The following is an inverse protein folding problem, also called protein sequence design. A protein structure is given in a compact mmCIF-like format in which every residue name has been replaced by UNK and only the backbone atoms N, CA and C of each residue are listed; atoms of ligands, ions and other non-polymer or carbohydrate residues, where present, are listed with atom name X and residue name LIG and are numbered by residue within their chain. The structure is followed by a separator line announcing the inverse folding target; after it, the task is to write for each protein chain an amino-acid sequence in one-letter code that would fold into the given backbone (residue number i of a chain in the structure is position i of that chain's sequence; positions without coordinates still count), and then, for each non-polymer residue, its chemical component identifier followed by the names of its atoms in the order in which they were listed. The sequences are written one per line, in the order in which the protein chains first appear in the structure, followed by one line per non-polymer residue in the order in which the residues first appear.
data_IF_337996915544
#
_entry.id   IF_337996915544
#
_cell.length_a   1.000
_cell.length_b   1.000
_cell.length_c   1.000
_cell.angle_alpha   90.00
_cell.angle_beta   90.00
_cell.angle_gamma   90.00
#
_symmetry.space_group_name_H-M   'P 1'
#
loop_
_entity.id
_entity.type
_entity.pdbx_description
1 polymer ?
#
# COMPACT_ATOMS: atom_id res chain seq x y z
N UNK A 1 -49.27 -6.79 -10.23
CA UNK A 1 -48.90 -7.85 -11.53
C UNK A 1 -47.77 -7.24 -12.00
N UNK A 2 -46.83 -8.52 -11.57
CA UNK A 2 -45.43 -8.50 -12.28
C UNK A 2 -44.10 -7.98 -12.01
N UNK A 3 -43.39 -7.60 -11.43
CA UNK A 3 -41.99 -7.47 -11.52
C UNK A 3 -41.19 -8.17 -12.40
N UNK A 4 -40.48 -7.93 -13.08
CA UNK A 4 -39.78 -8.24 -14.09
C UNK A 4 -38.98 -7.88 -14.96
N UNK A 5 -38.07 -6.50 -14.81
CA UNK A 5 -37.64 -5.63 -16.25
C UNK A 5 -36.28 -5.12 -14.82
N UNK A 6 -35.29 -5.61 -14.91
CA UNK A 6 -34.27 -5.95 -15.78
C UNK A 6 -33.19 -6.82 -15.37
N UNK A 7 -33.40 -8.10 -15.65
CA UNK A 7 -32.75 -9.35 -15.14
C UNK A 7 -31.30 -9.40 -15.81
N UNK A 8 -31.04 -9.19 -17.21
CA UNK A 8 -30.07 -8.82 -18.04
C UNK A 8 -28.73 -8.11 -18.04
N UNK A 9 -29.19 -7.23 -16.67
CA UNK A 9 -27.88 -5.97 -16.72
C UNK A 9 -27.13 -7.05 -15.52
N UNK A 10 -27.47 -7.87 -14.84
CA UNK A 10 -27.02 -8.35 -13.67
C UNK A 10 -25.51 -9.05 -14.35
N UNK A 11 -25.68 -9.61 -15.60
CA UNK A 11 -24.81 -10.87 -16.08
C UNK A 11 -23.42 -10.66 -16.91
N UNK A 12 -23.32 -8.87 -17.08
CA UNK A 12 -21.97 -8.50 -17.51
C UNK A 12 -20.71 -8.91 -16.49
N UNK A 13 -21.17 -8.80 -14.94
CA UNK A 13 -20.39 -9.01 -13.90
C UNK A 13 -19.21 -10.11 -13.74
N UNK A 14 -19.79 -11.34 -14.37
CA UNK A 14 -18.78 -12.59 -14.37
C UNK A 14 -17.72 -13.04 -14.31
N UNK A 15 -16.65 -12.34 -15.95
CA UNK A 15 -15.92 -12.19 -15.83
C UNK A 15 -15.03 -11.76 -14.48
N UNK A 16 -15.19 -11.55 -13.89
CA UNK A 16 -13.86 -11.42 -12.60
C UNK A 16 -12.67 -12.92 -12.94
N UNK A 17 -11.78 -12.98 -14.05
CA UNK A 17 -11.32 -14.09 -13.86
C UNK A 17 -9.92 -13.31 -13.05
N UNK A 18 -9.69 -14.47 -11.81
CA UNK A 18 -8.61 -14.07 -11.09
C UNK A 18 -7.47 -14.00 -12.05
N UNK A 19 -6.61 -13.24 -12.60
CA UNK A 19 -5.81 -13.51 -12.94
C UNK A 19 -4.40 -14.03 -11.57
N UNK A 20 -4.10 -15.47 -11.77
CA UNK A 20 -3.06 -15.77 -11.10
C UNK A 20 -1.67 -15.18 -11.57
N UNK A 21 -1.02 -14.66 -11.03
CA UNK A 21 0.15 -14.02 -11.17
C UNK A 21 0.82 -15.38 -11.04
N UNK A 22 1.96 -15.17 -12.40
CA UNK A 22 3.17 -16.72 -12.31
C UNK A 22 3.72 -16.37 -11.05
N UNK A 23 4.97 -17.05 -10.96
CA UNK A 23 6.10 -16.67 -10.37
C UNK A 23 7.16 -15.76 -10.43
N UNK A 24 7.20 -15.69 -11.74
CA UNK A 24 8.14 -14.57 -12.08
C UNK A 24 7.41 -13.12 -12.09
N UNK A 25 6.40 -12.96 -12.19
CA UNK A 25 4.93 -11.70 -12.14
C UNK A 25 5.43 -11.33 -10.62
N UNK A 26 5.20 -12.14 -9.84
CA UNK A 26 4.85 -12.07 -8.19
C UNK A 26 6.52 -11.82 -7.35
N UNK A 27 7.76 -12.25 -7.97
CA UNK A 27 8.61 -11.79 -7.23
C UNK A 27 9.43 -10.33 -7.79
N UNK A 28 8.80 -10.50 -9.44
CA UNK A 28 9.26 -8.72 -9.85
C UNK A 28 8.54 -8.11 -8.69
N UNK A 29 7.19 -8.24 -8.70
CA UNK A 29 6.41 -6.93 -7.70
C UNK A 29 7.14 -6.72 -6.17
N UNK A 30 7.17 -8.30 -5.94
CA UNK A 30 7.70 -8.23 -4.20
C UNK A 30 9.04 -7.27 -4.11
N UNK A 31 10.05 -7.40 -5.57
CA UNK A 31 11.77 -6.73 -5.29
C UNK A 31 11.30 -5.28 -5.74
N UNK A 32 10.46 -4.90 -6.86
CA UNK A 32 9.84 -3.47 -6.69
C UNK A 32 9.42 -2.94 -5.67
N UNK A 33 7.99 -3.52 -5.18
CA UNK A 33 7.72 -2.95 -3.91
C UNK A 33 9.03 -3.06 -2.80
N UNK A 34 9.66 -3.79 -2.54
CA UNK A 34 10.79 -4.29 -1.48
C UNK A 34 12.26 -2.56 -1.38
N UNK A 35 12.24 -2.33 -2.79
CA UNK A 35 13.32 -1.07 -3.09
C UNK A 35 12.69 -0.03 -2.92
N UNK A 36 11.52 0.05 -2.91
CA UNK A 36 10.45 0.91 -2.57
C UNK A 36 10.23 1.17 -0.87
N UNK A 37 10.35 0.35 -0.21
CA UNK A 37 10.40 0.41 1.33
C UNK A 37 11.98 0.78 1.72
N UNK A 38 13.08 -0.30 1.05
CA UNK A 38 14.26 0.22 1.58
C UNK A 38 14.46 2.01 1.86
N UNK A 39 13.76 2.62 0.11
CA UNK A 39 14.04 4.15 -0.03
C UNK A 39 13.18 4.76 0.94
N UNK A 40 11.82 4.39 1.24
CA UNK A 40 10.87 4.98 2.54
C UNK A 40 11.39 4.92 3.50
N UNK A 41 12.58 3.84 4.19
CA UNK A 41 12.99 3.61 5.62
C UNK A 41 14.08 4.52 5.74
N UNK A 42 15.16 4.90 4.41
CA UNK A 42 16.00 5.90 4.68
C UNK A 42 15.28 7.37 4.92
N UNK A 43 14.15 7.44 4.19
CA UNK A 43 13.77 8.81 3.80
C UNK A 43 13.37 9.16 5.47
N UNK A 44 12.51 8.31 6.23
CA UNK A 44 12.13 8.12 7.60
C UNK A 44 13.40 8.34 8.58
N UNK A 45 14.32 7.25 8.55
CA UNK A 45 15.58 7.45 8.84
C UNK A 45 16.07 9.05 9.16
N UNK A 46 16.07 9.64 8.12
CA UNK A 46 16.75 11.02 7.69
C UNK A 46 16.35 11.94 8.03
N UNK A 47 14.61 11.95 8.70
CA UNK A 47 13.70 12.89 8.93
C UNK A 47 13.42 13.83 7.59
N UNK A 48 13.11 13.08 6.50
CA UNK A 48 13.30 13.96 5.26
C UNK A 48 11.55 13.75 4.84
N UNK A 49 10.89 14.59 5.62
CA UNK A 49 9.76 14.28 5.30
C UNK A 49 8.45 14.65 3.98
N UNK A 50 9.48 15.24 3.51
CA UNK A 50 8.55 15.83 1.94
C UNK A 50 8.95 14.53 1.31
N UNK A 51 10.20 13.91 0.87
CA UNK A 51 10.26 12.40 0.54
C UNK A 51 9.94 11.65 0.58
N UNK A 52 9.32 11.66 2.13
CA UNK A 52 8.37 10.65 2.48
C UNK A 52 7.22 10.62 2.29
N UNK A 53 6.57 12.06 1.66
CA UNK A 53 5.21 12.03 1.54
C UNK A 53 5.22 11.80 0.10
N UNK A 54 6.05 11.46 -1.03
CA UNK A 54 6.45 11.33 -2.43
C UNK A 54 5.47 9.76 -2.70
N UNK A 55 6.37 8.88 -1.44
CA UNK A 55 5.83 7.39 -1.31
C UNK A 55 4.15 6.95 -0.93
N UNK A 56 3.35 8.06 -0.78
CA UNK A 56 1.72 8.21 -0.42
C UNK A 56 0.96 8.65 -1.69
N UNK A 57 0.09 7.88 -2.24
CA UNK A 57 -0.66 8.36 -3.05
C UNK A 57 -1.68 9.59 -2.32
N UNK A 58 -1.71 10.74 -3.10
CA UNK A 58 -2.56 11.80 -2.13
C UNK A 58 -4.22 11.72 -1.88
N UNK A 59 -4.57 10.79 -1.30
CA UNK A 59 -5.95 9.99 -0.77
C UNK A 59 -5.88 10.82 0.75
N UNK A 60 -7.41 11.18 0.40
CA UNK A 60 -7.72 12.15 1.64
C UNK A 60 -7.26 11.54 3.18
N UNK A 61 -7.48 10.16 3.39
CA UNK A 61 -7.23 9.27 4.14
C UNK A 61 -5.69 9.45 4.35
N UNK A 62 -4.83 9.01 3.42
CA UNK A 62 -3.29 9.15 3.94
C UNK A 62 -2.64 10.74 4.10
N UNK A 63 -3.27 11.74 3.31
CA UNK A 63 -3.20 12.98 3.90
C UNK A 63 -3.17 13.13 5.37
N UNK A 64 -4.01 13.09 5.98
CA UNK A 64 -4.24 12.64 7.45
C UNK A 64 -3.55 11.61 7.69
N UNK A 65 -3.27 10.42 7.64
CA UNK A 65 -1.86 9.71 8.40
C UNK A 65 -0.58 10.30 8.13
N UNK A 66 -0.36 11.20 7.42
CA UNK A 66 0.50 11.71 6.52
C UNK A 66 1.30 12.80 8.02
N UNK A 67 0.35 13.72 8.02
CA UNK A 67 -0.11 14.79 8.87
C UNK A 67 -0.05 14.37 10.02
N UNK A 68 -0.58 13.33 10.90
CA UNK A 68 -0.37 12.55 12.08
C UNK A 68 1.46 11.94 12.29
N UNK A 69 1.84 12.04 11.26
CA UNK A 69 3.30 11.31 11.32
C UNK A 69 4.30 12.40 11.12
N UNK A 70 3.87 13.67 10.60
CA UNK A 70 4.58 14.65 10.93
C UNK A 70 4.84 15.23 11.94
N UNK A 71 3.93 14.81 12.91
CA UNK A 71 4.23 15.36 14.53
C UNK A 71 5.44 14.53 15.49
N UNK A 72 5.79 13.43 14.55
CA UNK A 72 6.81 12.88 15.67
C UNK A 72 8.13 13.27 14.78
N UNK A 73 9.40 12.97 15.56
CA UNK A 73 10.85 12.65 14.99
C UNK A 73 10.68 11.24 14.33
N UNK A 74 10.72 10.91 12.99
CA UNK A 74 10.66 10.39 12.37
C UNK A 74 12.08 9.30 12.64
N UNK A 75 13.49 9.87 12.97
CA UNK A 75 14.24 9.13 13.53
C UNK A 75 14.16 8.20 14.50
N UNK A 76 13.39 8.58 15.18
CA UNK A 76 12.49 7.78 16.38
C UNK A 76 11.46 6.40 16.38
N UNK A 77 11.26 6.76 15.40
CA UNK A 77 10.29 5.95 14.48
C UNK A 77 11.15 4.90 13.96
N UNK A 78 10.88 2.94 14.41
CA UNK A 78 11.32 2.44 13.31
C UNK A 78 10.21 1.65 12.53
N UNK A 79 10.66 1.65 10.95
CA UNK A 79 9.52 1.35 10.73
C UNK A 79 9.77 -0.27 10.00
N UNK A 80 9.03 -1.56 10.22
CA UNK A 80 9.28 -2.74 9.87
C UNK A 80 8.43 -3.27 9.09
N UNK A 81 8.47 -3.86 7.95
CA UNK A 81 8.00 -4.79 7.03
C UNK A 81 8.02 -5.69 6.58
N UNK A 82 6.61 -6.89 6.71
CA UNK A 82 7.08 -8.06 6.14
C UNK A 82 6.99 -8.24 4.91
N UNK A 83 7.25 -9.53 4.57
CA UNK A 83 7.24 -10.15 2.98
C UNK A 83 5.76 -9.34 2.43
N UNK A 84 6.33 -9.08 1.24
CA UNK A 84 5.05 -8.01 0.67
C UNK A 84 4.65 -9.36 -0.58
N UNK A 85 2.98 -9.28 -0.39
CA UNK A 85 2.45 -9.90 -0.94
C UNK A 85 2.01 -9.70 -2.53
N UNK A 86 2.72 -9.96 -3.35
CA UNK A 86 1.85 -9.42 -4.60
C UNK A 86 0.05 -9.53 -5.33
N UNK A 87 -1.09 -8.91 -5.36
CA UNK A 87 -1.67 -8.89 -5.60
C UNK A 87 -2.09 -9.20 -6.54
N UNK A 88 -1.91 -8.60 -7.55
CA UNK A 88 -1.56 -8.38 -8.96
C UNK A 88 -0.28 -7.52 -9.65
N UNK A 89 -0.52 -7.34 -11.09
CA UNK A 89 0.87 -6.51 -11.35
C UNK A 89 1.14 -5.74 -10.96
N UNK A 90 0.19 -4.61 -10.59
CA UNK A 90 0.38 -2.93 -10.11
C UNK A 90 -0.55 -3.35 -8.77
N UNK A 91 -0.70 -3.66 -7.84
CA UNK A 91 -0.91 -4.00 -6.28
C UNK A 91 -0.17 -4.96 -6.11
N UNK A 92 0.20 -4.66 -4.61
CA UNK A 92 0.58 -5.55 -3.76
C UNK A 92 0.29 -5.29 -1.83
N UNK A 93 0.46 -5.73 -1.11
CA UNK A 93 0.07 -5.19 -0.04
C UNK A 93 0.88 -6.34 1.07
N UNK A 94 1.23 -5.74 2.20
CA UNK A 94 1.72 -6.42 3.37
C UNK A 94 1.50 -6.06 4.52
N UNK A 95 2.15 -6.41 5.65
CA UNK A 95 2.08 -5.53 6.92
C UNK A 95 3.73 -4.91 7.54
N UNK A 96 2.94 -3.48 7.80
CA UNK A 96 4.13 -2.19 8.64
C UNK A 96 3.76 -2.47 10.01
N UNK A 97 4.95 -2.30 11.09
CA UNK A 97 4.95 -1.94 12.01
C UNK A 97 5.79 -1.29 12.41
N UNK A 98 5.17 -0.13 13.01
CA UNK A 98 5.82 1.15 13.65
C UNK A 98 6.11 1.14 14.99
N UNK A 99 6.90 0.90 15.21
CA UNK A 99 7.71 1.44 16.96
C UNK A 99 8.42 2.30 17.31
N UNK A 100 7.75 2.67 18.23
CA UNK A 100 7.65 4.26 18.97
C UNK A 100 8.30 4.17 20.77
N UNK A 101 9.41 3.73 21.25
CA UNK A 101 9.65 3.37 22.61
C UNK A 101 9.42 2.11 22.35
N UNK A 102 8.42 2.01 23.40
CA UNK A 102 8.03 0.41 23.27
C UNK A 102 6.76 -0.13 23.14
N UNK A 103 6.41 0.91 22.71
CA UNK A 103 4.44 0.54 21.58
C UNK A 103 4.88 0.26 20.29
N UNK A 104 4.20 -0.74 19.66
CA UNK A 104 4.54 -0.96 18.34
C UNK A 104 3.06 -0.99 18.08
N UNK A 105 2.83 -0.15 16.70
CA UNK A 105 1.31 -0.32 15.87
C UNK A 105 2.12 -1.44 14.79
N UNK A 106 0.48 -1.73 14.18
CA UNK A 106 0.48 -2.97 12.93
C UNK A 106 -0.25 -2.67 12.21
N UNK A 107 -0.29 -2.34 11.13
CA UNK A 107 -0.74 -1.97 10.05
C UNK A 107 -0.77 -2.96 8.82
N UNK A 108 -2.00 -2.87 7.73
CA UNK A 108 -1.91 -3.32 6.95
C UNK A 108 -1.67 -2.19 5.83
N UNK A 109 -0.37 -2.46 4.74
CA UNK A 109 -0.66 -1.42 3.54
C UNK A 109 -0.27 -1.95 2.23
N UNK A 110 -1.23 -0.93 1.77
CA UNK A 110 -1.38 -1.45 0.08
C UNK A 110 -1.04 -0.80 -0.22
N UNK A 111 -0.13 -1.28 -1.60
CA UNK A 111 0.76 -0.69 -2.44
C UNK A 111 0.10 -0.60 -3.98
N UNK A 112 0.30 0.45 -4.72
CA UNK A 112 -0.47 0.58 -6.25
C UNK A 112 0.92 1.24 -6.61
N UNK A 113 0.81 0.34 -8.23
CA UNK A 113 1.68 0.99 -9.48
C UNK A 113 1.18 2.21 -9.91
N UNK A 114 1.71 3.35 -10.14
CA UNK A 114 1.18 4.30 -10.66
C UNK A 114 1.41 4.36 -12.38
N UNK A 115 0.62 4.96 -12.82
CA UNK A 115 0.82 4.74 -14.39
C UNK A 115 1.65 5.82 -14.80
N UNK A 116 2.18 6.98 -13.92
CA UNK A 116 3.01 8.15 -14.24
C UNK A 116 4.63 7.42 -13.73
N UNK A 117 4.60 7.04 -14.25
CA UNK A 117 6.38 6.85 -14.27
C UNK A 117 6.95 5.31 -13.57
N UNK A 118 5.81 4.01 -13.44
CA UNK A 118 6.15 2.89 -13.18
C UNK A 118 6.58 2.72 -11.47
N UNK A 119 5.75 3.82 -10.67
CA UNK A 119 6.78 3.92 -9.60
C UNK A 119 5.46 3.48 -8.54
N UNK A 120 5.72 2.26 -7.23
CA UNK A 120 4.87 2.08 -6.55
C UNK A 120 4.82 3.04 -5.18
N UNK A 121 3.48 2.84 -5.04
CA UNK A 121 2.94 4.07 -3.97
C UNK A 121 1.91 3.10 -2.59
N UNK A 122 2.34 3.98 -1.74
CA UNK A 122 1.05 3.55 -0.89
C UNK A 122 -0.11 3.95 -0.95
N UNK A 123 -1.15 2.90 -1.33
CA UNK A 123 -2.68 3.92 -1.69
C UNK A 123 -3.26 3.55 -0.82
N UNK A 124 -3.28 2.12 0.38
CA UNK A 124 -4.14 2.76 2.07
C UNK A 124 -3.16 2.04 3.16
N UNK A 125 -3.37 2.66 4.28
CA UNK A 125 -2.67 2.03 5.48
C UNK A 125 -3.80 1.42 6.41
N UNK A 126 -4.14 0.42 7.20
CA UNK A 126 -4.89 0.44 7.79
C UNK A 126 -4.71 -0.71 8.70
N UNK A 127 -5.53 0.08 9.82
CA UNK A 127 -4.72 -0.64 11.39
C UNK A 127 -5.14 -2.02 11.44
N UNK A 128 -4.40 -3.19 11.90
CA UNK A 128 -4.77 -3.97 11.90
C UNK A 128 -4.41 -4.78 13.74
N UNK A 129 -6.44 -4.78 13.86
CA UNK A 129 -6.90 -5.08 15.21
C UNK A 129 -6.34 -6.39 15.23
#
# INVERSE_FOLDING_TARGET
MKKYLFLPILLIFINCTTVNLTLVESDKVNKEVTDTIVELKEAANFNKYEKLKEFFLPTFKNNIILDNIKKYDLSKLTFIFSEVKAVSKNKASGLMIINYGSESNYYIVNWKMTNENGQWKISDVAEKK
#
